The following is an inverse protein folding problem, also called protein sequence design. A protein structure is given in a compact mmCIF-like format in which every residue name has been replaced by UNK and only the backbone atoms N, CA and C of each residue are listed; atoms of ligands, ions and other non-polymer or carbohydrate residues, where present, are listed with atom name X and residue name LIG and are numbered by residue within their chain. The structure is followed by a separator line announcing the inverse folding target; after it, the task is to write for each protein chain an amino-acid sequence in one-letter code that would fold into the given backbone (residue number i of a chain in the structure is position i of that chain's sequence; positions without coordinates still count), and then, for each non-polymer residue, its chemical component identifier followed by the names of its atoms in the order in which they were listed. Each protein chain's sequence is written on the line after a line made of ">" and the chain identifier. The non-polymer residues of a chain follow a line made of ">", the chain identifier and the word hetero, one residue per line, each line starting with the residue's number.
data_IF_091134311146
#
_entry.id   IF_091134311146
#
_cell.length_a   1.000
_cell.length_b   1.000
_cell.length_c   1.000
_cell.angle_alpha   90.00
_cell.angle_beta   90.00
_cell.angle_gamma   90.00
#
_symmetry.space_group_name_H-M   'P 1'
#
loop_
_entity.id
_entity.type
_entity.pdbx_description
1 polymer ?
#
# COMPACT_ATOMS: atom_id res chain seq x y z
N UNK A 1 -3.29 -5.30 14.74
CA UNK A 1 -2.64 -5.86 13.43
C UNK A 1 -2.50 -7.28 13.79
N UNK A 2 -2.05 -7.94 14.67
CA UNK A 2 -1.36 -8.93 14.71
C UNK A 2 -2.79 -9.80 15.56
N UNK A 3 -3.69 -9.51 16.14
CA UNK A 3 -5.06 -10.37 16.19
C UNK A 3 -6.18 -10.37 14.95
N UNK A 4 -5.74 -8.98 13.78
CA UNK A 4 -6.69 -9.28 12.76
C UNK A 4 -6.01 -10.21 11.78
N UNK A 5 -4.54 -10.27 11.57
CA UNK A 5 -4.29 -11.28 10.91
C UNK A 5 -3.90 -12.51 11.59
N UNK A 6 -4.23 -12.68 12.49
CA UNK A 6 -4.59 -14.29 13.04
C UNK A 6 -6.20 -14.96 12.70
N UNK A 7 -7.08 -13.75 13.20
CA UNK A 7 -8.53 -13.98 12.71
C UNK A 7 -8.56 -14.54 11.33
N UNK A 8 -8.30 -13.71 10.68
CA UNK A 8 -8.20 -13.76 9.08
C UNK A 8 -7.17 -14.77 8.13
N UNK A 9 -6.23 -15.51 9.23
CA UNK A 9 -5.58 -16.63 8.84
C UNK A 9 -6.55 -17.81 9.21
N UNK A 10 -7.14 -18.09 10.31
CA UNK A 10 -8.35 -18.79 11.11
C UNK A 10 -9.20 -19.12 10.49
N UNK A 11 -9.73 -17.63 9.56
CA UNK A 11 -11.01 -17.74 8.92
C UNK A 11 -11.30 -17.52 7.34
N UNK A 12 -9.79 -17.97 6.66
CA UNK A 12 -9.99 -18.00 5.31
C UNK A 12 -10.08 -19.54 5.20
N UNK A 13 -10.69 -19.92 3.92
CA UNK A 13 -11.44 -20.94 3.57
C UNK A 13 -10.12 -21.93 2.70
N UNK A 14 -10.61 -23.40 3.91
CA UNK A 14 -9.81 -24.36 3.06
C UNK A 14 -10.85 -25.80 2.68
N UNK A 15 -10.36 -26.02 1.61
CA UNK A 15 -11.04 -27.31 1.21
C UNK A 15 -9.76 -28.80 0.70
N UNK A 16 -10.15 -29.80 0.69
CA UNK A 16 -9.57 -31.19 0.77
C UNK A 16 -8.39 -31.29 0.04
N UNK A 17 -8.46 -29.75 -0.98
CA UNK A 17 -7.33 -29.69 -2.24
C UNK A 17 -6.00 -29.80 -1.96
N UNK A 18 -5.09 -29.70 -3.15
CA UNK A 18 -3.44 -29.92 -2.86
C UNK A 18 -3.24 -28.60 -1.95
N UNK A 19 -2.37 -28.87 -1.16
CA UNK A 19 -1.87 -27.89 0.25
C UNK A 19 -1.02 -26.48 -0.48
N UNK A 20 -0.49 -26.71 -1.17
CA UNK A 20 -0.06 -24.99 -2.41
C UNK A 20 -1.10 -24.44 -2.86
N UNK A 21 -2.51 -24.82 -3.29
CA UNK A 21 -3.57 -24.34 -3.78
C UNK A 21 -4.35 -23.85 -2.44
N UNK A 22 -4.54 -23.94 -1.34
CA UNK A 22 -4.82 -23.80 0.25
C UNK A 22 -4.19 -22.97 0.36
N UNK A 23 -2.73 -23.02 0.44
CA UNK A 23 -1.93 -21.64 0.91
C UNK A 23 -2.57 -20.78 -0.01
N UNK A 24 -2.29 -20.55 -1.32
CA UNK A 24 -2.30 -20.08 -2.21
C UNK A 24 -3.60 -18.88 -2.10
N UNK A 25 -4.65 -19.34 -1.72
CA UNK A 25 -6.40 -18.93 -1.00
C UNK A 25 -6.33 -17.86 0.30
N UNK A 26 -5.50 -18.74 1.15
CA UNK A 26 -5.08 -17.99 2.40
C UNK A 26 -4.45 -16.84 2.19
N UNK A 27 -3.57 -17.20 1.21
CA UNK A 27 -2.75 -15.56 1.30
C UNK A 27 -3.36 -14.66 0.85
N UNK A 28 -4.36 -14.82 -0.48
CA UNK A 28 -5.39 -13.78 -1.32
C UNK A 28 -6.53 -13.49 -0.29
N UNK A 29 -7.10 -14.38 0.65
CA UNK A 29 -7.91 -13.71 1.32
C UNK A 29 -7.27 -13.01 2.78
N UNK A 30 -6.37 -13.01 3.22
CA UNK A 30 -5.12 -12.08 4.45
C UNK A 30 -4.98 -11.03 3.82
N UNK A 31 -4.54 -11.18 2.66
CA UNK A 31 -4.05 -9.69 1.79
C UNK A 31 -5.60 -9.10 1.19
N UNK A 32 -6.62 -9.65 1.09
CA UNK A 32 -7.90 -8.97 1.11
C UNK A 32 -8.32 -8.17 3.15
N UNK A 33 -8.36 -9.07 3.99
CA UNK A 33 -8.54 -8.49 4.67
C UNK A 33 -7.54 -7.34 5.43
N UNK A 34 -6.57 -7.49 5.37
CA UNK A 34 -5.30 -6.58 5.50
C UNK A 34 -6.22 -4.97 4.67
N UNK A 35 -6.25 -5.23 3.01
CA UNK A 35 -6.84 -4.04 2.43
C UNK A 35 -8.01 -3.51 3.53
N UNK A 36 -8.86 -4.33 3.74
CA UNK A 36 -10.05 -4.05 4.46
C UNK A 36 -9.81 -3.02 5.47
N UNK A 37 -8.79 -3.73 6.70
CA UNK A 37 -8.18 -3.34 7.85
C UNK A 37 -7.34 -2.10 7.67
N UNK A 38 -6.36 -1.85 6.67
CA UNK A 38 -6.03 -0.51 6.11
C UNK A 38 -6.91 0.76 6.06
N UNK A 39 -8.03 0.35 4.73
CA UNK A 39 -9.00 1.17 4.46
C UNK A 39 -10.04 1.81 5.79
N UNK A 40 -10.22 0.76 6.44
CA UNK A 40 -10.58 0.91 7.85
C UNK A 40 -10.06 1.99 9.15
N UNK A 41 -8.80 1.52 9.07
CA UNK A 41 -8.11 2.21 10.23
C UNK A 41 -7.92 3.43 9.99
N UNK A 42 -7.84 3.75 7.92
CA UNK A 42 -7.36 5.25 7.65
C UNK A 42 -8.47 6.41 8.25
N UNK A 43 -10.24 5.63 7.74
CA UNK A 43 -11.27 6.22 7.97
C UNK A 43 -11.25 6.97 9.49
N UNK A 44 -11.08 5.92 10.21
CA UNK A 44 -11.03 5.94 11.67
C UNK A 44 -10.01 7.00 12.12
N UNK A 45 -8.86 7.28 11.53
CA UNK A 45 -8.20 8.25 11.81
C UNK A 45 -8.20 9.62 11.01
N UNK A 46 -9.04 9.56 10.11
CA UNK A 46 -9.64 11.01 9.85
C UNK A 46 -10.85 11.70 10.49
N UNK A 47 -11.17 10.66 10.80
CA UNK A 47 -12.51 10.51 11.42
C UNK A 47 -12.23 11.11 13.51
N UNK A 48 -11.07 10.91 13.98
CA UNK A 48 -10.36 11.51 14.95
C UNK A 48 -9.59 13.00 14.76
N UNK A 49 -8.89 12.52 13.80
CA UNK A 49 -8.80 14.04 13.59
C UNK A 49 -10.02 15.39 12.99
N UNK A 50 -10.99 14.37 13.23
CA UNK A 50 -12.27 15.98 12.53
C UNK A 50 -12.47 15.85 14.08
N UNK A 51 -12.98 15.44 14.71
CA UNK A 51 -13.02 15.28 16.28
C UNK A 51 -12.05 15.84 16.88
N UNK A 52 -10.87 15.78 17.21
CA UNK A 52 -9.70 16.30 17.68
C UNK A 52 -10.06 18.27 17.05
N UNK A 53 -9.85 18.29 15.66
CA UNK A 53 -10.38 19.96 15.17
C UNK A 53 -11.63 20.72 15.50
N UNK A 54 -12.75 19.74 16.06
CA UNK A 54 -14.08 20.48 16.51
C UNK A 54 -13.69 21.10 18.08
N UNK A 55 -13.02 19.81 18.93
CA UNK A 55 -12.78 19.79 20.31
C UNK A 55 -11.53 21.33 20.24
N UNK A 56 -10.55 21.14 19.73
CA UNK A 56 -9.87 22.21 19.11
C UNK A 56 -10.39 23.84 18.82
N UNK A 57 -11.25 23.93 18.40
CA UNK A 57 -12.25 25.51 17.84
C UNK A 57 -12.56 25.53 19.29
N UNK A 58 -13.12 24.27 19.79
CA UNK A 58 -14.08 25.01 20.89
C UNK A 58 -13.27 25.12 21.89
N UNK A 59 -12.09 24.89 22.12
CA UNK A 59 -11.05 25.26 23.18
C UNK A 59 -10.59 26.21 22.78
N UNK A 60 -10.42 27.06 21.90
CA UNK A 60 -9.51 28.21 20.99
C UNK A 60 -10.81 29.37 21.42
N UNK A 61 -12.22 28.97 21.09
CA UNK A 61 -12.96 30.21 21.63
C UNK A 61 -13.58 30.25 22.84
N UNK A 62 -13.19 29.39 23.99
CA UNK A 62 -12.96 29.81 25.05
C UNK A 62 -11.97 30.44 25.59
N UNK A 63 -10.86 30.03 24.87
CA UNK A 63 -9.78 31.45 25.09
C UNK A 63 -9.92 32.19 25.07
N UNK A 64 -10.34 32.62 23.34
CA UNK A 64 -10.34 33.95 22.90
C UNK A 64 -11.55 34.83 23.34
N UNK A 65 -12.92 34.30 23.53
CA UNK A 65 -13.34 34.76 24.51
C UNK A 65 -13.48 35.77 25.99
N UNK A 66 -12.14 34.85 26.34
CA UNK A 66 -11.29 35.53 27.98
C UNK A 66 -12.10 34.78 29.21
N UNK A 67 -12.57 33.39 28.29
CA UNK A 67 -13.42 32.65 29.67
C UNK A 67 -12.13 31.32 29.83
N UNK A 68 -11.18 31.00 29.18
CA UNK A 68 -10.23 30.32 28.80
C UNK A 68 -9.50 30.00 30.67
N UNK A 69 -9.29 28.85 30.66
CA UNK A 69 -8.83 28.45 32.42
C UNK A 69 -7.40 28.06 31.72
N UNK A 70 -6.31 27.77 32.93
CA UNK A 70 -5.49 27.14 32.89
C UNK A 70 -5.01 25.62 32.15
N UNK A 71 -6.28 25.24 32.64
CA UNK A 71 -6.61 23.96 32.41
C UNK A 71 -7.12 23.89 30.81
N UNK A 72 -7.77 24.82 30.02
CA UNK A 72 -7.57 24.57 28.69
C UNK A 72 -6.36 25.03 28.15
N UNK A 73 -5.84 25.95 28.47
CA UNK A 73 -4.43 26.15 27.41
C UNK A 73 -3.97 24.62 27.73
N UNK A 74 -3.83 23.63 28.59
CA UNK A 74 -3.21 22.43 28.66
C UNK A 74 -3.93 21.73 27.92
N UNK A 75 -4.97 22.16 27.95
CA UNK A 75 -5.81 20.87 26.65
C UNK A 75 -6.01 20.93 25.46
N UNK A 76 -5.54 22.56 25.34
CA UNK A 76 -5.24 22.90 23.59
C UNK A 76 -3.58 22.21 23.63
N UNK A 77 -3.10 22.41 24.41
CA UNK A 77 -1.56 22.14 23.95
C UNK A 77 -1.45 20.16 23.50
N UNK A 78 -2.32 19.79 24.59
CA UNK A 78 -2.38 18.00 24.15
C UNK A 78 -3.20 17.74 22.79
N UNK A 79 -4.15 18.44 22.48
CA UNK A 79 -4.96 18.44 20.94
C UNK A 79 -4.13 18.70 20.14
N UNK A 80 -3.28 19.62 20.15
CA UNK A 80 -2.52 19.95 19.16
C UNK A 80 -1.16 19.24 19.00
N UNK A 81 -0.51 18.37 20.04
CA UNK A 81 0.62 17.31 19.97
C UNK A 81 -0.43 15.95 19.12
N UNK A 82 -1.79 15.80 19.32
CA UNK A 82 -2.44 14.03 19.21
C UNK A 82 -2.74 14.78 17.13
N UNK A 83 -2.79 15.67 17.43
CA UNK A 83 -2.79 15.55 15.56
C UNK A 83 -2.12 15.48 15.03
N UNK A 84 -0.62 16.55 15.88
CA UNK A 84 0.48 16.40 15.17
C UNK A 84 1.15 15.15 14.72
N UNK A 85 0.89 14.10 16.01
CA UNK A 85 0.89 12.66 15.70
C UNK A 85 0.36 11.81 14.64
N UNK A 86 -1.01 11.84 14.72
CA UNK A 86 -1.60 11.76 13.55
C UNK A 86 -0.80 11.91 12.23
N UNK A 87 -1.15 13.66 11.58
CA UNK A 87 0.32 13.50 10.96
C UNK A 87 1.34 13.34 10.43
N UNK A 88 2.00 13.15 11.55
CA UNK A 88 3.68 11.97 11.41
C UNK A 88 3.15 10.98 11.02
N UNK A 89 2.41 10.07 11.53
CA UNK A 89 1.88 8.67 11.21
C UNK A 89 1.47 8.77 9.82
N UNK A 90 0.74 9.70 9.04
CA UNK A 90 -0.14 9.43 8.01
C UNK A 90 1.38 10.38 6.91
N UNK A 91 2.51 10.92 7.19
CA UNK A 91 3.55 11.07 6.38
C UNK A 91 4.73 9.74 6.09
N UNK A 92 4.82 9.40 7.78
CA UNK A 92 5.26 7.74 7.24
C UNK A 92 4.72 7.00 6.49
N UNK A 93 3.60 6.77 6.72
CA UNK A 93 2.78 5.89 5.83
C UNK A 93 2.89 6.31 4.52
N UNK A 94 3.03 7.74 4.10
CA UNK A 94 2.21 7.98 2.93
C UNK A 94 4.15 7.88 2.12
N UNK A 95 5.19 7.80 2.93
CA UNK A 95 6.30 7.35 2.26
C UNK A 95 6.64 5.89 1.83
N UNK A 96 6.32 5.24 2.80
CA UNK A 96 6.34 4.07 2.97
C UNK A 96 5.63 3.10 1.99
N UNK A 97 4.78 3.83 1.39
CA UNK A 97 3.14 3.67 0.18
C UNK A 97 4.29 3.67 -1.18
N UNK A 98 5.03 5.12 -0.97
CA UNK A 98 5.96 5.51 -2.59
C UNK A 98 7.19 4.90 -2.47
N UNK A 99 7.66 4.25 -1.46
CA UNK A 99 9.10 3.64 -1.46
C UNK A 99 8.94 2.00 -1.80
N UNK A 100 7.35 1.32 -1.72
CA UNK A 100 6.95 0.14 -1.96
C UNK A 100 6.97 0.34 -3.16
N UNK A 101 6.17 1.27 -3.86
CA UNK A 101 5.77 1.52 -5.35
C UNK A 101 6.54 1.74 -5.96
N UNK A 102 8.13 2.79 -5.92
CA UNK A 102 9.04 2.61 -6.45
C UNK A 102 9.71 1.44 -6.48
N UNK A 103 9.78 0.53 -5.69
CA UNK A 103 10.45 -0.42 -5.88
C UNK A 103 9.94 -1.63 -6.82
N UNK A 104 8.00 -1.86 -6.74
CA UNK A 104 7.68 -2.35 -7.97
C UNK A 104 7.89 -2.13 -9.27
N UNK A 105 7.71 -0.57 -9.30
CA UNK A 105 8.23 -0.01 -10.97
C UNK A 105 9.15 0.16 -10.98
N UNK A 106 10.73 -0.18 -10.38
CA UNK A 106 12.13 -0.56 -10.66
C UNK A 106 12.26 -2.24 -10.89
N UNK A 107 10.92 -3.03 -10.28
CA UNK A 107 11.38 -4.23 -10.74
C UNK A 107 10.83 -4.70 -12.04
N UNK A 108 9.58 -3.74 -12.77
CA UNK A 108 9.03 -3.63 -13.71
C UNK A 108 9.98 -3.09 -15.64
N UNK A 109 11.01 -2.63 -14.52
CA UNK A 109 12.13 -1.88 -15.60
C UNK A 109 12.97 -2.85 -15.44
N UNK A 110 13.60 -4.07 -15.22
CA UNK A 110 14.50 -4.90 -15.01
C UNK A 110 13.92 -5.85 -15.62
N UNK A 111 12.86 -6.16 -15.63
CA UNK A 111 12.11 -7.39 -16.37
C UNK A 111 12.08 -7.03 -18.16
N UNK A 112 11.54 -6.01 -18.31
CA UNK A 112 11.67 -5.52 -19.58
C UNK A 112 12.78 -5.43 -19.89
N UNK A 113 14.51 -5.49 -19.43
CA UNK A 113 15.89 -5.50 -19.76
C UNK A 113 15.87 -6.77 -19.87
N UNK A 114 15.64 -7.62 -19.01
CA UNK A 114 15.77 -9.01 -19.24
C UNK A 114 15.36 -9.82 -20.34
N UNK A 115 14.07 -9.72 -20.65
CA UNK A 115 13.07 -9.92 -21.89
C UNK A 115 14.23 -9.59 -23.08
N UNK A 116 14.39 -7.81 -23.12
CA UNK A 116 15.19 -7.48 -24.43
C UNK A 116 16.52 -8.26 -24.53
N UNK A 117 17.42 -8.76 -23.78
CA UNK A 117 18.67 -9.61 -23.64
C UNK A 117 18.32 -10.93 -23.63
N UNK A 118 17.22 -11.42 -23.62
CA UNK A 118 17.17 -12.61 -23.75
C UNK A 118 16.49 -12.88 -25.29
N UNK A 119 15.81 -11.88 -25.96
CA UNK A 119 15.57 -11.81 -27.16
C UNK A 119 16.47 -11.61 -28.21
N UNK A 120 17.78 -10.66 -27.74
CA UNK A 120 18.85 -10.62 -28.29
C UNK A 120 19.99 -11.47 -27.99
N UNK A 121 20.15 -12.40 -27.09
CA UNK A 121 21.13 -13.55 -26.85
C UNK A 121 20.64 -14.46 -27.38
N UNK A 122 19.29 -14.71 -27.69
CA UNK A 122 18.73 -16.10 -28.23
C UNK A 122 19.11 -16.39 -29.56
N UNK A 123 19.60 -18.03 -29.27
CA UNK A 123 20.17 -18.85 -30.37
C UNK A 123 19.15 -18.44 -31.68
N UNK A 124 19.53 -18.21 -32.59
CA UNK A 124 18.45 -18.22 -34.06
C UNK A 124 18.54 -19.51 -33.75
N UNK A 125 17.43 -19.87 -34.63
CA UNK A 125 17.03 -21.43 -35.02
C UNK A 125 17.04 -21.63 -36.49
N UNK A 126 17.96 -22.53 -36.73
CA UNK A 126 18.19 -22.61 -38.53
C UNK A 126 16.75 -22.73 -39.08
N UNK A 127 15.58 -22.67 -38.78
CA UNK A 127 14.88 -22.41 -39.44
C UNK A 127 13.82 -21.06 -39.75
N UNK A 128 14.14 -19.96 -38.37
CA UNK A 128 14.26 -18.72 -38.79
C UNK A 128 15.33 -18.15 -39.56
N UNK A 129 16.19 -18.61 -39.83
CA UNK A 129 17.29 -18.63 -40.81
C UNK A 129 17.03 -18.83 -42.34
N UNK A 130 16.64 -19.68 -42.29
CA UNK A 130 15.56 -20.80 -43.59
C UNK A 130 14.77 -19.66 -44.20
N UNK A 131 14.02 -18.82 -43.28
CA UNK A 131 12.71 -18.05 -43.58
C UNK A 131 12.95 -16.76 -43.82
N UNK A 132 14.22 -15.97 -43.25
CA UNK A 132 14.62 -14.83 -43.67
C UNK A 132 14.92 -14.84 -44.93
N UNK A 133 16.30 -15.84 -45.05
CA UNK A 133 16.61 -16.38 -46.44
C UNK A 133 15.81 -16.11 -47.35
N UNK A 134 14.76 -16.85 -47.36
CA UNK A 134 13.85 -16.97 -48.89
C UNK A 134 13.03 -15.75 -48.48
N UNK A 135 12.61 -15.00 -47.44
CA UNK A 135 12.37 -13.59 -47.91
C UNK A 135 12.69 -12.82 -48.57
N UNK A 136 14.36 -13.08 -48.33
CA UNK A 136 14.93 -12.28 -48.81
C UNK A 136 15.07 -12.30 -50.68
N UNK A 137 14.56 -13.52 -50.97
CA UNK A 137 14.70 -14.16 -52.53
C UNK A 137 13.93 -13.30 -53.48
N UNK A 138 12.40 -12.72 -52.79
CA UNK A 138 11.37 -12.81 -53.22
C UNK A 138 11.22 -11.50 -53.95
N UNK A 139 12.50 -9.97 -53.79
CA UNK A 139 12.48 -9.36 -54.59
C UNK A 139 13.30 -8.45 -55.90
N UNK A 140 13.11 -9.90 -56.55
CA UNK A 140 13.97 -9.39 -58.21
C UNK A 140 12.90 -10.00 -59.00
#
# INVERSE_FOLDING_TARGET
>A
FAKMVEDGWRDSPCDRSNALRNLTRKLKHLKNDIRVWNKTKGNSNRDAKAQLKLELEVVDLCIDNGEGTMEDIKRRGEIVNKLHDIDKLHALETAQKAKVKWAVEGDENSSFFHDQKRDLEGEVTNDEIKKAVWDSGTDK
#
